data_IF_339991107147
#
_entry.id   IF_339991107147
#
_cell.length_a   1.000
_cell.length_b   1.000
_cell.length_c   1.000
_cell.angle_alpha   90.00
_cell.angle_beta   90.00
_cell.angle_gamma   90.00
#
_symmetry.space_group_name_H-M   'P 1'
#
loop_
_entity.id
_entity.type
_entity.pdbx_description
1 polymer ?
#
# COMPACT_ATOMS: atom_id res chain seq x y z
N UNK A 1 -3.23 15.64 -1.94
CA UNK A 1 -1.70 15.29 -2.08
C UNK A 1 -1.26 14.13 -2.08
N UNK A 2 0.00 13.93 -2.73
CA UNK A 2 0.13 12.23 -2.88
C UNK A 2 1.45 12.40 -2.68
N UNK A 3 1.64 11.11 -0.97
CA UNK A 3 3.10 11.10 -0.68
C UNK A 3 3.31 9.57 -1.19
N UNK A 4 4.74 9.20 -1.16
CA UNK A 4 5.51 7.89 -1.13
C UNK A 4 6.24 8.10 -0.08
N UNK A 5 5.64 6.61 0.85
CA UNK A 5 6.42 6.36 2.04
C UNK A 5 7.26 5.48 2.36
N UNK A 6 8.76 5.93 2.96
CA UNK A 6 9.98 5.60 2.88
C UNK A 6 9.60 4.35 3.60
N UNK A 7 9.96 2.85 3.37
CA UNK A 7 10.62 1.72 4.06
C UNK A 7 10.54 2.02 5.82
N UNK A 8 11.24 2.69 5.89
CA UNK A 8 11.68 3.37 7.65
C UNK A 8 10.97 4.00 8.05
N UNK A 9 10.07 4.90 7.30
CA UNK A 9 8.54 5.66 8.26
C UNK A 9 7.35 4.87 8.05
N UNK A 10 7.56 3.68 7.59
CA UNK A 10 5.89 2.46 7.55
C UNK A 10 5.73 1.80 8.64
N UNK A 11 6.62 2.09 9.58
CA UNK A 11 6.18 1.60 11.44
C UNK A 11 5.21 2.80 11.76
N UNK A 12 5.72 4.10 11.63
CA UNK A 12 5.71 5.74 12.32
C UNK A 12 3.88 5.66 11.73
N UNK A 13 3.61 5.07 10.32
CA UNK A 13 2.10 5.31 10.02
C UNK A 13 1.61 4.33 9.66
N UNK A 14 1.77 3.22 10.09
CA UNK A 14 1.12 2.05 10.13
C UNK A 14 -0.22 1.27 11.33
N UNK A 15 0.20 2.30 12.24
CA UNK A 15 -1.35 2.63 13.48
C UNK A 15 -2.35 3.03 12.31
N UNK A 16 -1.82 4.22 11.46
CA UNK A 16 -2.90 5.33 10.42
C UNK A 16 -3.41 4.04 9.54
N UNK A 17 -2.96 3.72 8.56
CA UNK A 17 -3.05 3.05 7.32
C UNK A 17 -3.78 1.47 7.65
N UNK A 18 -3.24 0.85 8.87
CA UNK A 18 -3.85 -0.37 8.77
C UNK A 18 -5.31 -0.94 9.15
N UNK A 19 -5.93 -0.06 9.58
CA UNK A 19 -7.15 -0.42 9.21
C UNK A 19 -7.54 -0.33 7.29
N UNK A 20 -7.21 0.44 7.28
CA UNK A 20 -7.72 0.96 5.60
C UNK A 20 -6.93 -0.33 4.54
N UNK A 21 -5.52 -0.82 5.03
CA UNK A 21 -5.15 -2.21 4.74
C UNK A 21 -6.13 -3.08 4.98
N UNK A 22 -6.77 -3.48 6.24
CA UNK A 22 -7.41 -4.58 6.74
C UNK A 22 -8.16 -4.47 5.87
N UNK A 23 -9.11 -3.80 5.70
CA UNK A 23 -10.34 -3.43 4.90
C UNK A 23 -10.08 -3.85 3.51
N UNK A 24 -9.11 -3.40 2.66
CA UNK A 24 -8.96 -3.91 1.39
C UNK A 24 -8.64 -5.41 1.31
N UNK A 25 -7.60 -5.83 2.70
CA UNK A 25 -7.53 -7.75 2.47
C UNK A 25 -8.71 -8.11 2.46
N UNK A 26 -9.75 -7.86 3.26
CA UNK A 26 -10.76 -8.58 3.73
C UNK A 26 -11.64 -8.71 2.05
N UNK A 27 -11.62 -7.32 1.60
CA UNK A 27 -12.30 -7.34 -0.12
C UNK A 27 -11.31 -8.27 -0.60
N UNK A 28 -10.28 -8.78 -0.82
CA UNK A 28 -9.63 -9.42 -1.66
C UNK A 28 -9.94 -10.96 -1.30
N UNK A 29 -10.62 -11.47 -0.22
CA UNK A 29 -10.82 -12.68 -0.18
C UNK A 29 -9.97 -13.40 0.07
N UNK A 30 -9.02 -13.22 0.69
CA UNK A 30 -7.71 -14.17 1.72
C UNK A 30 -6.90 -14.08 0.37
N UNK A 31 -6.63 -13.54 -0.20
CA UNK A 31 -5.45 -13.20 -1.37
C UNK A 31 -4.19 -12.65 -0.89
N UNK A 32 -4.22 -11.39 0.39
CA UNK A 32 -3.28 -11.53 1.09
C UNK A 32 -3.84 -11.20 2.47
N UNK A 33 -3.23 -10.79 3.88
CA UNK A 33 -3.53 -10.07 4.57
C UNK A 33 -2.63 -8.85 4.93
N UNK A 34 -3.29 -8.03 6.20
CA UNK A 34 -2.12 -6.70 6.64
C UNK A 34 -0.58 -7.39 6.71
N UNK A 35 -0.65 -8.36 7.23
CA UNK A 35 0.74 -8.74 7.78
C UNK A 35 1.75 -8.71 6.55
N UNK A 36 1.01 -9.43 5.33
CA UNK A 36 1.69 -9.70 3.95
C UNK A 36 2.19 -8.56 3.46
N UNK A 37 1.64 -7.11 3.32
CA UNK A 37 1.63 -6.04 3.09
C UNK A 37 2.62 -5.36 3.92
N UNK A 38 2.54 -5.80 5.51
CA UNK A 38 3.30 -4.86 5.79
C UNK A 38 5.06 -5.30 5.76
N UNK A 39 5.36 -6.63 5.61
CA UNK A 39 6.39 -7.27 4.95
C UNK A 39 6.94 -6.72 4.03
N UNK A 40 6.39 -6.78 2.89
CA UNK A 40 6.25 -6.53 1.74
C UNK A 40 7.08 -4.56 1.70
N UNK A 41 6.21 -4.34 2.51
CA UNK A 41 6.72 -2.44 2.93
C UNK A 41 8.22 -2.69 3.27
N UNK A 42 8.23 -3.16 4.15
CA UNK A 42 9.67 -3.24 4.97
C UNK A 42 10.48 -3.77 4.54
N UNK A 43 10.48 -4.93 3.69
CA UNK A 43 11.46 -5.35 2.56
C UNK A 43 12.00 -4.37 1.50
N UNK A 44 10.87 -3.00 1.16
CA UNK A 44 11.28 -2.62 0.27
C UNK A 44 10.88 -3.19 -0.81
N UNK A 45 9.81 -4.32 -1.09
CA UNK A 45 9.09 -4.91 -2.25
C UNK A 45 8.23 -4.37 -3.09
N UNK A 46 7.72 -3.25 -1.83
CA UNK A 46 6.23 -2.88 -1.92
C UNK A 46 6.56 -1.30 -2.10
N UNK A 47 5.99 -0.61 -2.50
CA UNK A 47 5.61 1.13 -2.05
C UNK A 47 4.35 1.35 -1.63
N UNK A 48 4.21 2.20 -0.25
CA UNK A 48 3.23 2.54 0.48
C UNK A 48 2.63 3.81 -0.22
N UNK A 49 1.36 4.41 -0.82
CA UNK A 49 0.95 5.57 -0.70
C UNK A 49 -0.09 6.13 -0.29
N UNK A 50 0.30 7.19 0.33
CA UNK A 50 -1.38 7.73 0.71
C UNK A 50 -1.67 9.52 0.20
N UNK A 51 -2.70 9.14 -0.67
CA UNK A 51 -3.07 10.38 -1.08
C UNK A 51 -4.06 10.79 0.10
N UNK A 52 -4.26 12.25 0.19
CA UNK A 52 -4.92 13.23 1.12
C UNK A 52 -5.53 14.19 0.35
N UNK A 53 -6.32 14.48 0.63
CA UNK A 53 -7.19 15.97 0.49
C UNK A 53 -8.19 16.43 1.31
N UNK A 54 -8.50 18.04 1.62
CA UNK A 54 -9.59 18.30 2.95
C UNK A 54 -10.63 17.29 2.89
N UNK A 55 -11.08 16.16 1.72
CA UNK A 55 -12.29 16.02 1.51
C UNK A 55 -12.62 14.45 1.29
N UNK A 56 -11.21 14.24 0.96
CA UNK A 56 -10.84 12.45 0.47
C UNK A 56 -9.42 12.38 1.17
N UNK A 57 -9.66 10.78 1.20
CA UNK A 57 -8.38 9.89 1.55
C UNK A 57 -8.27 8.62 1.05
N UNK A 58 -7.23 8.51 0.79
CA UNK A 58 -6.74 6.71 -0.02
C UNK A 58 -5.67 6.62 0.03
N UNK A 59 -5.52 4.82 0.57
CA UNK A 59 -3.92 4.11 0.75
C UNK A 59 -3.90 3.41 -0.31
N UNK A 60 -2.65 3.45 -1.00
CA UNK A 60 -2.41 2.65 -2.14
C UNK A 60 -0.70 1.76 -1.61
N UNK A 61 -0.65 0.28 -2.19
CA UNK A 61 0.18 -0.36 -2.24
C UNK A 61 0.76 -0.62 -3.62
N UNK A 62 1.65 -0.62 -4.57
CA UNK A 62 2.58 -0.80 -5.70
C UNK A 62 3.65 -1.73 -5.61
N UNK A 63 4.04 -2.49 -6.61
CA UNK A 63 4.82 -3.45 -6.42
C UNK A 63 5.50 -3.44 -8.11
N UNK A 64 6.75 -3.10 -7.93
CA UNK A 64 7.39 -3.02 -9.00
C UNK A 64 7.79 -4.72 -9.94
N UNK A 65 7.50 -5.22 -10.28
CA UNK A 65 7.43 -6.18 -11.27
C UNK A 65 8.89 -5.98 -12.53
N UNK A 66 9.59 -6.59 -12.33
CA UNK A 66 10.97 -6.86 -13.25
C UNK A 66 11.12 -8.08 -14.30
N UNK A 67 10.76 -7.64 -15.40
CA UNK A 67 10.56 -8.50 -16.51
C UNK A 67 12.02 -8.13 -17.40
N UNK A 68 12.58 -9.76 -18.08
CA UNK A 68 13.62 -9.64 -18.48
C UNK A 68 13.79 -8.03 -19.79
N UNK A 69 12.52 -7.65 -20.15
CA UNK A 69 12.64 -6.87 -21.19
C UNK A 69 11.80 -5.92 -20.91
N UNK A 70 11.57 -5.23 -19.58
CA UNK A 70 10.63 -4.41 -19.05
C UNK A 70 10.48 -4.53 -17.41
N UNK A 71 9.89 -3.11 -16.88
CA UNK A 71 9.52 -3.23 -15.30
C UNK A 71 8.51 -2.73 -15.31
N UNK A 72 7.54 -3.10 -14.39
CA UNK A 72 5.94 -2.52 -14.76
C UNK A 72 5.53 -2.54 -13.46
N UNK A 73 4.68 -1.49 -13.04
CA UNK A 73 4.31 -1.13 -11.59
C UNK A 73 2.75 -1.75 -11.56
N UNK A 74 2.89 -2.68 -10.54
CA UNK A 74 1.84 -3.54 -10.46
C UNK A 74 0.79 -2.84 -8.81
N UNK A 75 -0.02 -2.27 -9.28
CA UNK A 75 -1.21 -2.23 -7.97
C UNK A 75 -1.58 -2.86 -7.46
N UNK A 76 -1.49 -3.70 -6.15
CA UNK A 76 -1.44 -4.43 -5.13
C UNK A 76 -2.63 -4.05 -4.26
N UNK A 77 -3.29 -3.08 -3.99
CA UNK A 77 -4.55 -2.66 -3.57
C UNK A 77 -4.72 -1.02 -3.38
N UNK A 78 -5.77 -0.61 -3.39
CA UNK A 78 -5.99 0.59 -3.47
C UNK A 78 -7.40 0.60 -2.64
N UNK A 79 -7.21 1.60 -1.67
CA UNK A 79 -8.72 2.04 -0.37
C UNK A 79 -9.09 3.22 -0.55
N UNK A 80 -9.76 3.59 -0.06
CA UNK A 80 -10.00 5.19 0.43
C UNK A 80 -11.90 5.14 0.96
N UNK A 81 -11.88 6.85 0.79
CA UNK A 81 -13.08 7.23 1.02
C UNK A 81 -13.46 8.82 0.54
N UNK A 82 -13.96 9.35 0.31
CA UNK A 82 -14.53 10.34 -0.02
C UNK A 82 -14.98 11.37 1.00
#
# INVERSE_FOLDING_TARGET
MLYGIPAHVVDDVWDEVRPWIAAACKRSRGKFDENDIRIGLLERDDQLWIWRTETAYAVGVTRIVVHPKKKVCAIRLVTGRN
#
